data_IF_020089124908
#
_entry.id   IF_020089124908
#
_cell.length_a   1.000
_cell.length_b   1.000
_cell.length_c   1.000
_cell.angle_alpha   90.00
_cell.angle_beta   90.00
_cell.angle_gamma   90.00
#
_symmetry.space_group_name_H-M   'P 1'
#
loop_
_entity.id
_entity.type
_entity.pdbx_description
1 polymer ?
#
# COMPACT_ATOMS: atom_id res chain seq x y z
N UNK A 1 -17.69 -65.85 -41.40
CA UNK A 1 -18.78 -65.05 -41.61
C UNK A 1 -18.51 -63.82 -40.26
N UNK A 2 -17.62 -62.81 -40.18
CA UNK A 2 -17.17 -62.23 -41.64
C UNK A 2 -17.75 -61.79 -42.53
N UNK A 3 -18.12 -60.32 -42.16
CA UNK A 3 -18.92 -59.18 -43.34
C UNK A 3 -20.16 -58.30 -42.37
N UNK A 4 -19.79 -57.38 -41.28
CA UNK A 4 -20.50 -56.44 -40.76
C UNK A 4 -19.06 -55.08 -40.54
N UNK A 5 -17.98 -55.44 -40.43
CA UNK A 5 -16.89 -54.17 -39.82
C UNK A 5 -15.84 -53.54 -41.00
N UNK A 6 -16.25 -52.88 -41.98
CA UNK A 6 -15.29 -52.89 -43.33
C UNK A 6 -16.36 -51.52 -43.88
N UNK A 7 -17.56 -50.90 -43.58
CA UNK A 7 -17.52 -49.70 -44.52
C UNK A 7 -17.81 -48.01 -43.28
N UNK A 8 -17.36 -48.18 -42.25
CA UNK A 8 -16.54 -47.52 -41.15
C UNK A 8 -15.53 -46.48 -41.88
N UNK A 9 -14.96 -47.64 -42.68
CA UNK A 9 -13.90 -46.66 -42.64
C UNK A 9 -13.22 -45.92 -43.97
N UNK A 10 -14.06 -45.60 -44.92
CA UNK A 10 -13.97 -45.00 -46.20
C UNK A 10 -14.74 -43.53 -46.59
N UNK A 11 -14.66 -43.08 -45.95
CA UNK A 11 -15.19 -41.43 -46.16
C UNK A 11 -15.07 -40.86 -45.04
N UNK A 12 -13.92 -40.20 -44.72
CA UNK A 12 -13.84 -38.79 -44.56
C UNK A 12 -12.10 -38.31 -44.85
N UNK A 13 -11.61 -38.92 -45.40
CA UNK A 13 -10.18 -38.37 -46.00
C UNK A 13 -10.05 -37.90 -46.92
N UNK A 14 -10.35 -36.51 -47.20
CA UNK A 14 -10.89 -35.48 -48.06
C UNK A 14 -10.75 -34.03 -47.66
N UNK A 15 -9.97 -33.75 -46.13
CA UNK A 15 -9.54 -32.23 -45.51
C UNK A 15 -8.27 -32.40 -45.08
N UNK A 16 -7.03 -33.12 -46.06
CA UNK A 16 -5.69 -32.45 -45.91
C UNK A 16 -5.05 -31.69 -47.36
N UNK A 17 -5.82 -30.20 -47.62
CA UNK A 17 -4.67 -29.41 -47.10
C UNK A 17 -5.35 -28.26 -48.09
N UNK A 18 -4.03 -27.48 -46.72
CA UNK A 18 -4.13 -25.79 -46.94
C UNK A 18 -2.64 -25.59 -45.98
N UNK A 19 -1.67 -25.43 -46.15
CA UNK A 19 -0.73 -25.13 -45.95
C UNK A 19 -0.52 -23.70 -46.71
N UNK A 20 -0.66 -22.64 -45.79
CA UNK A 20 -0.61 -21.18 -46.03
C UNK A 20 0.45 -21.13 -44.87
N UNK A 21 2.12 -20.75 -45.00
CA UNK A 21 3.20 -20.25 -44.50
C UNK A 21 2.94 -18.72 -44.91
N UNK A 22 2.77 -18.00 -43.68
CA UNK A 22 3.01 -16.39 -43.93
C UNK A 22 2.63 -15.96 -42.19
N UNK A 23 3.48 -15.55 -41.26
CA UNK A 23 4.84 -15.12 -41.56
C UNK A 23 5.36 -14.57 -40.24
N UNK A 24 6.23 -14.90 -39.61
CA UNK A 24 6.71 -14.19 -38.67
C UNK A 24 6.54 -12.35 -38.06
N UNK A 25 5.63 -12.56 -37.05
CA UNK A 25 5.58 -11.32 -36.33
C UNK A 25 6.66 -11.17 -35.33
N UNK A 26 7.50 -10.71 -35.05
CA UNK A 26 8.55 -10.23 -34.43
C UNK A 26 7.33 -9.40 -33.61
N UNK A 27 6.75 -9.00 -32.58
CA UNK A 27 6.53 -8.20 -31.54
C UNK A 27 7.10 -8.45 -30.50
N UNK A 28 7.48 -7.45 -30.37
CA UNK A 28 8.68 -6.91 -29.47
C UNK A 28 7.17 -6.61 -28.41
N UNK A 29 7.62 -7.86 -27.40
CA UNK A 29 6.76 -7.66 -26.02
C UNK A 29 7.69 -6.60 -25.00
N UNK A 30 7.22 -5.37 -25.33
CA UNK A 30 7.18 -3.78 -24.53
C UNK A 30 6.49 -4.35 -23.75
N UNK A 31 7.09 -4.16 -22.62
CA UNK A 31 6.33 -4.64 -21.13
C UNK A 31 5.54 -3.80 -21.35
N UNK A 32 4.45 -4.25 -21.62
CA UNK A 32 2.68 -3.33 -21.26
C UNK A 32 2.17 -4.28 -20.08
N UNK A 33 3.06 -3.41 -19.50
CA UNK A 33 2.24 -3.18 -17.71
C UNK A 33 1.15 -2.63 -17.85
N UNK A 34 -0.10 -3.86 -18.04
CA UNK A 34 -1.04 -3.65 -17.85
C UNK A 34 -1.29 -2.66 -16.68
N UNK A 35 -1.00 -1.28 -16.24
CA UNK A 35 -1.35 -0.71 -15.29
C UNK A 35 -3.13 -0.71 -15.67
N UNK A 36 -4.09 -1.77 -15.41
CA UNK A 36 -5.21 -1.40 -14.69
C UNK A 36 -5.33 0.06 -13.88
N UNK A 37 -5.71 0.84 -14.48
CA UNK A 37 -6.18 2.37 -13.65
C UNK A 37 -7.27 1.67 -13.48
N UNK A 38 -7.89 1.14 -12.31
CA UNK A 38 -8.65 1.12 -11.33
C UNK A 38 -9.37 2.44 -10.68
N UNK A 39 -10.24 2.56 -12.47
CA UNK A 39 -11.39 4.04 -11.53
C UNK A 39 -11.59 3.86 -10.34
N UNK A 40 -11.01 3.74 -9.22
CA UNK A 40 -11.67 3.64 -8.34
C UNK A 40 -12.11 5.33 -8.01
N UNK A 41 -13.04 5.35 -8.09
CA UNK A 41 -14.03 6.56 -7.89
C UNK A 41 -13.57 7.52 -6.17
N UNK A 42 -12.90 8.43 -6.05
CA UNK A 42 -12.45 8.96 -5.06
C UNK A 42 -13.45 9.03 -3.93
N UNK A 43 -13.41 8.32 -2.37
CA UNK A 43 -14.54 8.79 -1.70
C UNK A 43 -14.58 9.75 -1.18
N UNK A 44 -15.60 10.15 -0.85
CA UNK A 44 -15.54 12.59 -0.51
C UNK A 44 -14.72 11.73 0.91
N UNK A 45 -14.18 13.05 1.35
CA UNK A 45 -14.05 13.52 2.98
C UNK A 45 -14.43 14.61 3.27
N UNK A 46 -15.45 14.70 4.43
CA UNK A 46 -15.68 13.72 4.97
C UNK A 46 -16.44 12.69 4.42
N UNK A 47 -16.51 11.60 5.17
CA UNK A 47 -17.52 10.38 4.36
C UNK A 47 -19.06 10.77 5.16
N UNK A 48 -19.88 10.88 4.80
CA UNK A 48 -21.50 10.42 5.28
C UNK A 48 -21.87 9.59 5.18
N UNK A 49 -22.51 9.19 6.82
CA UNK A 49 -22.99 7.63 6.27
C UNK A 49 -24.78 7.71 6.81
N UNK A 50 -25.05 7.59 6.08
CA UNK A 50 -26.81 7.14 6.60
C UNK A 50 -27.44 6.55 7.86
N UNK A 51 -27.56 6.48 8.74
CA UNK A 51 -27.55 5.97 9.68
C UNK A 51 -26.65 4.83 10.71
N UNK A 52 -26.48 4.78 11.81
CA UNK A 52 -26.57 4.27 13.19
C UNK A 52 -26.26 4.80 14.22
N UNK A 53 -26.63 4.30 15.02
CA UNK A 53 -25.67 4.64 16.53
C UNK A 53 -24.54 4.80 16.44
N UNK A 54 -23.92 6.56 17.34
CA UNK A 54 -22.70 6.64 17.39
C UNK A 54 -21.72 5.90 17.66
N UNK A 55 -21.90 4.71 18.63
CA UNK A 55 -20.83 3.72 19.02
C UNK A 55 -20.89 3.14 17.98
N UNK A 56 -21.62 2.34 17.03
CA UNK A 56 -21.66 1.31 15.97
C UNK A 56 -20.53 2.03 15.41
N UNK A 57 -20.53 3.45 14.48
CA UNK A 57 -19.78 4.26 13.59
C UNK A 57 -18.11 4.11 14.14
N UNK A 58 -18.28 4.51 15.62
CA UNK A 58 -17.06 4.58 16.79
C UNK A 58 -16.52 3.50 16.43
N UNK A 59 -17.07 2.08 16.75
CA UNK A 59 -16.41 0.90 17.23
C UNK A 59 -15.60 0.12 15.60
N UNK A 60 -16.56 0.26 14.40
CA UNK A 60 -15.89 0.39 13.19
C UNK A 60 -14.83 1.17 13.01
N UNK A 61 -15.16 2.43 12.88
CA UNK A 61 -14.01 3.46 12.78
C UNK A 61 -12.53 2.98 13.80
N UNK A 62 -12.54 2.22 14.71
CA UNK A 62 -11.56 2.26 15.38
C UNK A 62 -10.87 0.77 14.84
N UNK A 63 -11.82 -0.49 14.75
CA UNK A 63 -11.54 -1.23 14.08
C UNK A 63 -10.75 -1.41 12.87
N UNK A 64 -11.30 -0.31 11.80
CA UNK A 64 -10.23 -0.36 10.30
C UNK A 64 -9.31 0.49 10.88
N UNK A 65 -8.98 1.53 11.53
CA UNK A 65 -8.00 2.48 12.24
C UNK A 65 -6.86 1.88 13.01
N UNK A 66 -7.23 0.51 13.52
CA UNK A 66 -6.36 0.27 14.28
C UNK A 66 -5.84 -1.17 12.91
N UNK A 67 -6.03 -1.67 11.84
CA UNK A 67 -5.50 -2.34 10.97
C UNK A 67 -4.44 -1.72 10.57
N UNK A 68 -4.42 -0.66 10.32
CA UNK A 68 -3.29 0.42 10.06
C UNK A 68 -2.10 0.73 10.79
N UNK A 69 -2.76 1.31 11.50
CA UNK A 69 -2.35 2.26 12.84
C UNK A 69 -2.69 1.85 13.82
N UNK A 70 -1.52 1.88 15.09
CA UNK A 70 -1.63 1.59 16.47
C UNK A 70 -2.05 2.69 16.96
N UNK A 71 -3.61 2.73 17.65
CA UNK A 71 -4.15 3.76 18.28
C UNK A 71 -3.30 4.52 19.59
N UNK A 72 -3.09 5.80 19.60
CA UNK A 72 -2.35 6.40 20.88
C UNK A 72 -3.14 7.06 21.52
N UNK A 73 -4.88 7.60 21.26
CA UNK A 73 -5.65 8.23 22.19
C UNK A 73 -6.91 8.16 21.37
N UNK A 74 -8.37 7.93 21.95
CA UNK A 74 -9.74 7.86 22.07
C UNK A 74 -10.31 8.77 23.11
N UNK A 75 -10.65 10.00 22.44
CA UNK A 75 -11.30 10.88 22.97
C UNK A 75 -12.81 10.85 22.25
N UNK A 76 -13.76 10.30 23.13
CA UNK A 76 -15.50 9.89 22.76
C UNK A 76 -15.81 11.43 22.68
N UNK A 77 -15.44 12.38 23.48
CA UNK A 77 -16.90 13.39 24.39
C UNK A 77 -16.26 14.53 22.84
N UNK A 78 -14.58 14.38 22.74
CA UNK A 78 -14.29 15.64 21.35
C UNK A 78 -14.56 14.76 20.07
N UNK A 79 -14.75 13.60 19.86
CA UNK A 79 -15.12 12.42 18.76
C UNK A 79 -14.35 12.46 18.20
N UNK A 80 -12.52 12.43 19.08
CA UNK A 80 -11.62 12.22 18.02
C UNK A 80 -10.60 11.12 18.58
N UNK A 81 -10.05 10.90 17.68
CA UNK A 81 -9.12 9.31 17.50
C UNK A 81 -7.41 9.85 17.13
N UNK A 82 -6.29 9.94 17.63
CA UNK A 82 -5.00 9.93 17.05
C UNK A 82 -4.58 8.79 17.31
N UNK A 83 -3.80 8.26 16.64
CA UNK A 83 -3.30 7.26 16.12
C UNK A 83 -1.29 7.95 16.45
N UNK A 84 -0.77 6.62 16.97
CA UNK A 84 0.70 6.56 17.16
C UNK A 84 1.36 6.91 15.68
N UNK A 85 2.43 8.15 15.49
CA UNK A 85 3.28 7.94 14.51
C UNK A 85 4.08 6.83 14.30
N UNK A 86 3.32 5.65 13.20
CA UNK A 86 4.28 4.54 12.77
C UNK A 86 5.08 5.01 11.33
N UNK A 87 6.22 4.32 11.47
CA UNK A 87 7.57 4.17 10.66
C UNK A 87 6.47 3.32 9.04
N UNK A 88 6.69 3.91 8.03
CA UNK A 88 5.94 3.52 6.94
C UNK A 88 6.24 2.34 6.52
N UNK A 89 5.72 1.48 5.74
CA UNK A 89 6.48 -0.14 5.10
C UNK A 89 7.13 0.43 4.02
N UNK A 90 8.49 -0.75 3.97
CA UNK A 90 9.28 -0.79 2.59
C UNK A 90 8.62 -1.42 1.37
N UNK A 91 9.50 -1.66 0.38
CA UNK A 91 8.92 -2.10 -0.77
C UNK A 91 8.97 -3.85 -0.35
N UNK A 92 9.77 -4.27 0.81
CA UNK A 92 9.82 -5.83 1.16
C UNK A 92 8.97 -6.23 1.97
N UNK A 93 8.38 -5.42 2.53
CA UNK A 93 7.13 -5.31 3.46
C UNK A 93 5.74 -5.42 3.15
N UNK A 94 5.51 -6.28 2.00
CA UNK A 94 3.82 -6.16 1.16
C UNK A 94 2.81 -6.42 2.02
N UNK A 95 2.96 -6.82 3.55
CA UNK A 95 1.82 -6.73 4.51
C UNK A 95 1.47 -5.89 5.66
N UNK A 96 2.40 -5.03 4.80
CA UNK A 96 2.45 -3.37 5.97
C UNK A 96 0.85 -2.83 4.96
N UNK A 97 -0.07 -2.55 5.48
CA UNK A 97 -0.82 -2.01 4.81
C UNK A 97 -1.25 -0.28 5.27
N UNK A 98 -0.22 0.44 5.29
CA UNK A 98 0.19 1.50 6.25
C UNK A 98 0.63 2.42 4.99
N UNK A 99 1.13 1.60 3.56
CA UNK A 99 1.95 2.39 2.18
C UNK A 99 0.57 1.78 1.23
N UNK A 100 0.26 2.79 0.72
CA UNK A 100 -0.99 2.60 -0.38
C UNK A 100 -0.36 2.32 -1.94
N UNK A 101 0.47 3.29 -2.63
CA UNK A 101 1.20 3.05 -3.76
C UNK A 101 2.46 2.44 -3.73
N UNK A 102 2.93 1.80 -4.88
CA UNK A 102 4.06 1.04 -5.10
C UNK A 102 5.23 2.55 -4.89
N UNK A 103 5.02 3.87 -5.29
CA UNK A 103 6.07 4.99 -5.33
C UNK A 103 5.64 4.77 -4.09
N UNK A 104 4.96 5.26 -3.25
CA UNK A 104 5.50 5.42 -1.01
C UNK A 104 6.00 4.51 -0.98
N UNK A 105 6.01 3.01 -1.25
CA UNK A 105 6.47 2.09 -0.68
C UNK A 105 8.38 2.24 -1.02
N UNK A 106 8.64 2.53 -2.26
CA UNK A 106 9.75 2.69 -2.88
C UNK A 106 10.64 4.33 -2.28
N UNK A 107 9.68 5.09 -2.10
CA UNK A 107 10.05 6.20 -1.02
C UNK A 107 10.32 5.77 0.42
N UNK A 108 9.41 5.30 0.83
CA UNK A 108 10.06 4.74 2.51
C UNK A 108 10.90 3.80 2.36
N UNK A 109 11.60 3.50 1.19
CA UNK A 109 12.67 2.66 1.48
C UNK A 109 14.26 2.93 0.92
N UNK A 110 13.88 4.77 0.53
CA UNK A 110 15.09 5.76 0.14
C UNK A 110 15.23 6.12 1.82
N UNK A 111 13.37 6.61 1.83
CA UNK A 111 14.38 8.03 3.24
C UNK A 111 12.98 7.21 4.42
N UNK A 112 13.51 7.10 5.77
CA UNK A 112 12.59 6.98 6.53
C UNK A 112 11.30 7.86 6.55
N UNK A 113 10.00 7.31 6.32
CA UNK A 113 8.93 8.58 6.59
C UNK A 113 7.82 7.54 7.74
N UNK A 114 7.29 8.53 8.66
CA UNK A 114 6.18 8.26 9.11
C UNK A 114 5.21 8.94 9.19
N UNK A 115 3.82 7.92 9.48
CA UNK A 115 2.42 8.69 9.07
C UNK A 115 1.68 8.45 10.66
N UNK A 116 1.15 9.58 10.96
CA UNK A 116 0.13 9.22 11.80
C UNK A 116 -1.05 10.04 10.89
N UNK A 117 -2.72 9.61 11.25
CA UNK A 117 -3.70 9.72 11.36
C UNK A 117 -4.59 10.15 12.55
N UNK A 118 -5.08 11.59 11.91
CA UNK A 118 -6.06 11.90 13.19
C UNK A 118 -7.88 11.75 12.28
N UNK A 119 -8.31 11.39 13.13
CA UNK A 119 -9.79 10.65 12.77
C UNK A 119 -10.73 11.51 13.58
N UNK A 120 -11.72 12.45 12.77
CA UNK A 120 -12.76 13.06 13.56
C UNK A 120 -14.33 13.01 12.83
N UNK A 121 -14.96 12.31 14.07
CA UNK A 121 -16.91 11.82 13.73
C UNK A 121 -17.43 12.68 13.88
N UNK A 122 -18.18 13.83 13.05
CA UNK A 122 -18.62 15.21 13.02
C UNK A 122 -20.23 14.89 13.14
N UNK A 123 -21.17 15.30 13.66
CA UNK A 123 -22.99 14.70 12.94
C UNK A 123 -22.56 15.70 11.72
N UNK A 124 -23.80 15.09 10.47
CA UNK A 124 -23.83 15.80 9.53
C UNK A 124 -24.53 17.26 9.66
N UNK A 125 -24.42 18.00 9.23
CA UNK A 125 -25.00 19.03 9.09
C UNK A 125 -26.42 19.33 8.39
N UNK A 126 -26.94 18.29 7.49
CA UNK A 126 -27.92 17.75 7.38
C UNK A 126 -29.13 16.85 7.89
N UNK A 127 -28.29 16.69 9.43
CA UNK A 127 -28.94 15.66 10.61
C UNK A 127 -29.13 14.12 9.92
N UNK A 128 -29.21 13.85 9.18
CA UNK A 128 -29.25 12.43 8.34
C UNK A 128 -27.99 11.61 8.66
N UNK A 129 -27.10 12.04 9.47
CA UNK A 129 -25.81 10.93 9.78
C UNK A 129 -24.66 11.50 10.21
N UNK A 130 -23.95 10.62 10.13
CA UNK A 130 -22.82 11.28 11.34
C UNK A 130 -21.20 10.98 9.70
N UNK A 131 -20.76 12.07 9.73
CA UNK A 131 -19.44 12.34 9.07
C UNK A 131 -18.60 11.67 10.01
N UNK A 132 -17.38 11.24 9.10
CA UNK A 132 -16.21 10.75 9.32
C UNK A 132 -15.76 11.47 8.84
N UNK A 133 -14.56 12.05 9.27
CA UNK A 133 -13.56 12.91 8.38
C UNK A 133 -11.84 12.29 8.82
N UNK A 134 -11.01 11.44 7.93
CA UNK A 134 -10.40 10.93 8.01
C UNK A 134 -9.10 11.85 7.52
N UNK A 135 -7.73 12.26 8.11
CA UNK A 135 -6.90 13.08 8.37
C UNK A 135 -5.49 12.27 8.20
N UNK A 136 -4.96 11.66 6.85
CA UNK A 136 -3.40 11.15 7.55
C UNK A 136 -2.29 12.33 7.09
N UNK A 137 -0.97 12.30 8.03
CA UNK A 137 -0.31 13.12 7.45
C UNK A 137 1.03 12.30 7.96
N UNK A 138 1.65 13.02 6.79
CA UNK A 138 3.14 12.27 6.52
C UNK A 138 4.16 13.01 6.94
N UNK A 139 5.12 12.25 7.49
CA UNK A 139 6.40 12.93 8.08
C UNK A 139 7.95 12.41 7.58
N UNK A 140 8.79 13.32 7.04
CA UNK A 140 9.92 12.55 6.59
C UNK A 140 11.23 13.25 7.69
N UNK A 141 12.12 12.02 7.85
CA UNK A 141 12.82 12.20 8.66
C UNK A 141 14.00 13.17 8.28
N UNK A 142 14.20 13.84 8.92
CA UNK A 142 15.58 14.69 8.62
C UNK A 142 16.78 14.33 9.43
N UNK A 143 17.86 13.62 8.44
CA UNK A 143 18.78 13.31 8.69
C UNK A 143 20.31 14.14 8.12
N UNK A 144 20.79 14.45 8.50
CA UNK A 144 22.16 14.99 7.51
C UNK A 144 22.92 14.21 7.13
N UNK A 145 22.91 12.79 7.46
CA UNK A 145 23.40 11.69 6.47
C UNK A 145 22.56 10.76 7.48
N UNK A 146 22.68 9.79 6.32
CA UNK A 146 21.66 8.04 6.56
C UNK A 146 22.31 7.59 7.80
N UNK A 147 21.30 6.77 8.89
CA UNK A 147 21.94 6.19 10.00
C UNK A 147 23.18 4.88 9.81
N UNK A 148 24.32 5.08 9.78
CA UNK A 148 25.06 3.95 9.66
C UNK A 148 25.77 4.29 8.04
N UNK A 149 25.76 5.10 7.22
CA UNK A 149 26.21 5.11 5.94
C UNK A 149 28.07 5.03 6.37
N UNK A 150 28.07 4.17 5.73
CA UNK A 150 30.05 4.12 5.53
C UNK A 150 30.23 5.62 5.04
N UNK A 151 31.19 6.09 5.91
CA UNK A 151 31.80 7.65 5.74
C UNK A 151 32.80 6.94 4.85
N UNK A 152 32.26 7.79 3.59
CA UNK A 152 32.97 7.60 2.50
C UNK A 152 34.59 7.14 1.99
N UNK A 153 35.40 6.51 3.09
CA UNK A 153 36.33 5.96 3.06
C UNK A 153 36.82 5.12 2.73
N UNK A 154 36.60 4.56 1.45
CA UNK A 154 37.38 2.99 0.77
C UNK A 154 38.24 3.00 1.35
N UNK A 155 37.29 1.59 2.45
CA UNK A 155 38.52 0.52 3.44
C UNK A 155 38.45 -0.59 2.51
N UNK A 156 40.17 -0.16 1.75
CA UNK A 156 40.38 -1.18 0.88
C UNK A 156 41.03 -1.91 2.07
N UNK A 157 40.68 -2.96 2.66
CA UNK A 157 41.57 -3.53 3.72
C UNK A 157 42.48 -5.11 2.72
N UNK A 158 43.47 -4.33 2.79
CA UNK A 158 44.54 -5.27 1.50
C UNK A 158 44.86 -6.81 2.80
N UNK A 159 44.65 -6.69 3.69
CA UNK A 159 44.93 -8.04 4.00
C UNK A 159 44.08 -8.18 5.47
N UNK A 160 43.64 -8.82 5.80
CA UNK A 160 42.45 -9.45 7.14
C UNK A 160 43.09 -10.40 7.89
N UNK A 161 43.86 -9.44 9.04
CA UNK A 161 43.83 -9.91 10.38
C UNK A 161 42.67 -10.33 11.36
N UNK A 162 42.41 -11.90 11.43
CA UNK A 162 41.60 -12.00 12.46
C UNK A 162 41.75 -11.18 14.15
N UNK A 163 40.59 -9.79 13.73
CA UNK A 163 41.18 -8.41 15.12
C UNK A 163 39.90 -8.73 15.28
N UNK A 164 39.30 -8.75 16.45
CA UNK A 164 38.44 -9.03 17.71
C UNK A 164 38.18 -7.26 18.10
N UNK A 165 38.35 -6.38 17.13
CA UNK A 165 38.65 -4.91 17.13
C UNK A 165 36.81 -4.88 17.17
N UNK A 166 36.40 -4.68 18.56
CA UNK A 166 34.91 -4.15 18.62
C UNK A 166 34.70 -2.64 17.58
N UNK A 167 33.88 -3.11 16.65
CA UNK A 167 33.54 -1.57 15.69
C UNK A 167 33.21 -0.98 17.19
N UNK A 168 33.73 0.55 17.11
CA UNK A 168 33.55 1.29 17.83
C UNK A 168 32.08 2.33 17.36
N UNK A 169 31.13 1.98 17.57
CA UNK A 169 30.08 2.36 17.35
C UNK A 169 30.25 4.03 17.38
N UNK A 170 30.06 4.85 16.66
CA UNK A 170 30.72 6.30 16.90
C UNK A 170 29.03 7.08 17.36
N UNK A 171 28.95 7.90 18.18
CA UNK A 171 28.22 8.59 18.49
C UNK A 171 26.79 8.68 17.48
N UNK A 172 25.55 8.00 17.72
CA UNK A 172 24.67 8.46 16.08
C UNK A 172 24.16 9.55 16.36
N UNK A 173 24.25 10.09 15.59
CA UNK A 173 23.46 11.57 14.91
C UNK A 173 22.09 11.60 15.34
N UNK A 174 22.22 12.44 16.44
CA UNK A 174 20.77 12.73 17.00
C UNK A 174 19.38 13.02 15.71
N UNK A 175 18.39 12.53 14.95
CA UNK A 175 17.80 13.09 14.35
C UNK A 175 16.82 14.61 14.27
N UNK A 176 17.43 15.22 13.48
CA UNK A 176 17.52 17.15 13.75
C UNK A 176 15.45 17.55 13.92
N UNK A 177 14.83 16.28 13.40
CA UNK A 177 13.71 15.81 13.52
C UNK A 177 12.38 15.44 12.80
N UNK A 178 11.25 15.82 12.51
CA UNK A 178 10.55 14.98 11.46
C UNK A 178 9.87 16.70 10.51
N UNK A 179 10.16 16.15 9.12
CA UNK A 179 10.03 17.34 8.49
C UNK A 179 8.18 17.09 7.84
N UNK A 180 7.32 17.87 8.21
CA UNK A 180 5.89 17.62 7.09
C UNK A 180 5.96 17.72 6.16
N UNK A 181 5.45 16.70 5.44
CA UNK A 181 5.12 16.19 4.06
C UNK A 181 3.28 16.96 3.61
N UNK A 182 2.75 17.46 4.48
CA UNK A 182 0.97 17.30 4.41
C UNK A 182 0.41 15.97 4.45
N UNK A 183 -0.64 15.86 3.56
CA UNK A 183 -1.19 15.14 3.92
C UNK A 183 -1.06 13.69 2.86
N UNK A 184 -1.60 12.94 3.48
CA UNK A 184 -1.12 11.39 2.57
C UNK A 184 -3.19 11.06 1.71
N UNK A 185 -3.15 11.51 1.32
CA UNK A 185 -4.29 11.20 0.00
C UNK A 185 -4.67 9.75 -0.49
N UNK A 186 -3.09 8.97 -0.41
CA UNK A 186 -3.26 7.59 -0.76
C UNK A 186 -3.60 6.79 -0.01
N UNK A 187 -3.04 6.86 1.52
CA UNK A 187 -3.94 6.07 2.84
C UNK A 187 -4.98 6.56 3.00
N UNK A 188 -5.31 7.81 2.98
CA UNK A 188 -6.74 8.26 3.32
C UNK A 188 -7.54 7.65 2.64
N UNK A 189 -7.74 7.75 1.15
CA UNK A 189 -9.10 6.81 0.63
C UNK A 189 -8.75 5.53 0.76
N UNK A 190 -7.56 5.01 0.98
CA UNK A 190 -7.75 3.39 0.64
C UNK A 190 -8.03 3.08 2.47
N UNK A 191 -8.23 3.91 3.50
CA UNK A 191 -9.28 3.91 4.77
C UNK A 191 -10.68 4.34 4.80
N UNK A 192 -11.14 5.38 3.66
CA UNK A 192 -12.05 5.84 3.69
C UNK A 192 -12.79 4.58 2.89
N UNK A 193 -11.82 3.85 1.42
CA UNK A 193 -12.91 2.81 0.68
C UNK A 193 -13.31 1.59 1.88
N UNK A 194 -12.11 1.23 2.64
CA UNK A 194 -12.05 0.20 3.58
C UNK A 194 -13.22 0.32 4.55
N UNK A 195 -13.51 1.66 5.55
CA UNK A 195 -14.63 2.29 6.08
C UNK A 195 -15.98 2.29 5.32
N UNK A 196 -16.22 2.94 4.39
CA UNK A 196 -17.14 2.49 3.59
C UNK A 196 -17.81 1.18 3.41
N UNK A 197 -17.11 0.41 2.99
CA UNK A 197 -17.13 -1.37 2.70
C UNK A 197 -17.54 -1.76 3.60
N UNK A 198 -17.28 -1.14 5.01
CA UNK A 198 -17.73 -2.11 6.76
C UNK A 198 -18.92 -0.99 6.96
N UNK A 199 -19.07 0.14 6.77
CA UNK A 199 -20.39 0.79 7.39
C UNK A 199 -21.97 0.60 5.95
N UNK A 200 -21.48 0.95 4.59
CA UNK A 200 -22.67 0.75 3.82
C UNK A 200 -22.55 -0.54 3.15
N UNK A 201 -22.17 -1.85 3.04
CA UNK A 201 -21.83 -2.95 2.43
C UNK A 201 -21.90 -4.05 2.93
#
# INVERSE_FOLDING_TARGET
MIDGEQDSRRRWITRLSRIFVIGGASASGGCSLTRQLRNDIPVPNPLVVPSIDFETIWNTTIAVVDEYFDIASENRQQRRIVTQPKVAGTLLEPWNMDSGNFYERVESSLQTIRRFAIITVEPDPTGMGQAVRIEVFKELEDLVRPERAPAGRAIFSNEIPVNRAREVVGPVDVPQGWIPRGRDLVVEQSMLRRLQKRLLL
#
